data_IF_525708831788
#
_entry.id   IF_525708831788
#
_cell.length_a   1.000
_cell.length_b   1.000
_cell.length_c   1.000
_cell.angle_alpha   90.00
_cell.angle_beta   90.00
_cell.angle_gamma   90.00
#
_symmetry.space_group_name_H-M   'P 1'
#
loop_
_entity.id
_entity.type
_entity.pdbx_description
1 polymer ?
#
# COMPACT_ATOMS: atom_id res chain seq x y z
N UNK A 1 -14.93 -24.22 -4.74
CA UNK A 1 -14.70 -25.30 -3.67
C UNK A 1 -13.99 -26.26 -3.89
N UNK A 2 -14.64 -27.41 -5.16
CA UNK A 2 -14.11 -28.75 -5.66
C UNK A 2 -12.46 -28.78 -5.42
N UNK A 3 -11.81 -27.54 -6.33
CA UNK A 3 -10.76 -27.47 -6.78
C UNK A 3 -9.66 -26.94 -5.38
N UNK A 4 -10.62 -26.51 -4.45
CA UNK A 4 -9.43 -26.07 -3.25
C UNK A 4 -9.25 -26.90 -2.51
N UNK A 5 -10.64 -27.85 -2.46
CA UNK A 5 -10.53 -29.09 -1.62
C UNK A 5 -9.57 -30.46 -2.11
N UNK A 6 -9.61 -30.44 -3.42
CA UNK A 6 -8.74 -31.28 -4.17
C UNK A 6 -7.11 -30.91 -3.66
N UNK A 7 -6.82 -29.44 -3.88
CA UNK A 7 -5.68 -29.02 -3.48
C UNK A 7 -5.11 -29.60 -2.04
N UNK A 8 -6.29 -29.36 -1.17
CA UNK A 8 -5.76 -29.77 0.18
C UNK A 8 -5.64 -31.27 0.61
N UNK A 9 -6.91 -32.04 -0.26
CA UNK A 9 -6.20 -33.22 0.09
C UNK A 9 -4.91 -34.08 -0.75
N UNK A 10 -4.63 -33.05 -2.04
CA UNK A 10 -3.14 -34.26 -2.66
C UNK A 10 -1.73 -33.33 -1.80
N UNK A 11 -2.27 -32.51 -0.68
CA UNK A 11 -0.95 -31.99 -0.26
C UNK A 11 -1.08 -32.05 1.15
N UNK A 12 -2.12 -33.24 1.58
CA UNK A 12 -2.47 -33.88 2.82
C UNK A 12 -2.49 -32.74 4.05
N UNK A 13 -3.03 -31.52 3.84
CA UNK A 13 -3.50 -30.60 4.45
C UNK A 13 -4.80 -30.43 5.20
N UNK A 14 -4.51 -29.86 6.39
CA UNK A 14 -5.86 -30.08 6.98
C UNK A 14 -6.16 -28.71 6.94
N UNK A 15 -7.53 -28.30 7.15
CA UNK A 15 -8.18 -27.16 7.76
C UNK A 15 -8.33 -27.22 9.12
N UNK A 16 -7.54 -25.57 9.62
CA UNK A 16 -8.07 -25.40 11.43
C UNK A 16 -8.78 -24.15 11.27
N UNK A 17 -10.46 -24.38 11.23
CA UNK A 17 -11.66 -23.65 11.13
C UNK A 17 -11.43 -22.80 12.30
N UNK A 18 -10.80 -22.95 13.60
CA UNK A 18 -10.38 -21.48 14.21
C UNK A 18 -9.74 -20.46 14.16
N UNK A 19 -8.57 -20.81 12.89
CA UNK A 19 -7.48 -19.98 12.66
C UNK A 19 -7.85 -19.43 10.69
N UNK A 20 -9.14 -20.02 10.26
CA UNK A 20 -9.11 -19.57 9.11
C UNK A 20 -10.55 -18.97 8.81
N UNK A 21 -10.14 -17.89 8.28
CA UNK A 21 -12.10 -16.42 8.52
C UNK A 21 -11.81 -16.78 6.90
N UNK A 22 -13.31 -16.06 6.28
CA UNK A 22 -13.00 -15.77 5.15
C UNK A 22 -13.61 -14.05 5.22
N UNK A 23 -13.57 -13.11 4.02
CA UNK A 23 -14.37 -11.69 3.69
C UNK A 23 -14.72 -11.74 2.17
N UNK A 24 -15.83 -10.88 2.35
CA UNK A 24 -16.66 -10.77 1.23
C UNK A 24 -16.21 -9.23 0.80
N UNK A 25 -15.31 -8.80 -0.23
CA UNK A 25 -15.37 -7.58 -0.36
C UNK A 25 -16.37 -6.92 -1.27
N UNK A 26 -17.10 -5.93 -0.54
CA UNK A 26 -18.23 -4.88 -1.58
C UNK A 26 -18.14 -3.62 -1.58
N UNK A 27 -18.92 -3.13 -2.53
CA UNK A 27 -18.77 -1.82 -2.43
C UNK A 27 -19.30 -1.03 -1.97
N UNK A 28 -19.03 -0.05 -1.02
CA UNK A 28 -19.59 0.99 -0.13
C UNK A 28 -21.06 1.50 -0.19
N UNK A 29 -21.27 1.82 -2.12
CA UNK A 29 -22.63 2.10 -2.53
C UNK A 29 -23.27 0.97 -2.66
N UNK A 30 -23.32 0.10 -2.72
CA UNK A 30 -24.29 -1.45 -2.90
C UNK A 30 -24.27 -2.07 -1.29
N UNK A 31 -26.07 -1.85 -1.06
CA UNK A 31 -26.41 -2.90 -0.22
C UNK A 31 -26.44 -4.78 -1.17
N UNK A 32 -25.78 -5.05 -0.19
CA UNK A 32 -25.49 -6.65 -0.65
C UNK A 32 -26.44 -7.66 0.15
N UNK A 33 -27.90 -7.57 -0.05
CA UNK A 33 -28.67 -8.45 1.27
C UNK A 33 -28.30 -9.81 0.95
N UNK A 34 -28.26 -11.07 2.45
CA UNK A 34 -27.91 -11.99 2.70
C UNK A 34 -26.29 -12.90 2.11
N UNK A 35 -25.30 -11.67 2.36
CA UNK A 35 -24.36 -12.47 2.53
C UNK A 35 -23.81 -13.35 3.61
N UNK A 36 -23.31 -14.45 3.53
CA UNK A 36 -23.33 -15.69 4.38
C UNK A 36 -22.44 -15.20 5.74
N UNK A 37 -23.08 -15.47 6.68
CA UNK A 37 -22.20 -15.43 7.67
C UNK A 37 -21.06 -16.30 8.20
N UNK A 38 -20.67 -17.78 7.44
CA UNK A 38 -20.34 -18.44 7.75
C UNK A 38 -20.24 -19.57 5.77
N UNK A 39 -19.64 -20.38 5.88
CA UNK A 39 -19.38 -21.02 4.64
C UNK A 39 -18.78 -22.18 5.09
N UNK A 40 -19.24 -23.66 4.46
CA UNK A 40 -18.60 -25.59 4.75
C UNK A 40 -17.59 -25.37 3.78
N UNK A 41 -16.34 -25.42 4.43
CA UNK A 41 -15.58 -26.18 3.87
C UNK A 41 -14.78 -27.35 4.21
N UNK A 42 -14.76 -28.73 3.99
CA UNK A 42 -14.42 -29.72 4.33
C UNK A 42 -14.74 -29.91 6.06
N UNK A 43 -16.19 -30.78 5.70
CA UNK A 43 -17.20 -30.33 7.06
C UNK A 43 -16.99 -29.33 8.02
N UNK A 44 -16.10 -28.54 7.72
CA UNK A 44 -16.16 -27.53 9.33
C UNK A 44 -16.73 -26.17 8.66
N UNK A 45 -17.02 -25.23 9.98
CA UNK A 45 -17.30 -24.40 9.56
C UNK A 45 -16.49 -22.86 9.87
N UNK A 46 -16.23 -22.62 8.25
CA UNK A 46 -15.50 -21.11 8.44
C UNK A 46 -16.28 -19.34 8.58
N UNK A 47 -15.61 -19.15 9.29
CA UNK A 47 -16.48 -17.63 9.98
C UNK A 47 -16.53 -16.50 9.13
N UNK A 48 -16.97 -15.67 8.72
CA UNK A 48 -17.04 -14.44 7.78
C UNK A 48 -16.58 -13.99 8.91
N UNK A 49 -15.31 -12.64 8.77
CA UNK A 49 -15.24 -11.59 9.42
C UNK A 49 -15.19 -10.25 8.26
N UNK A 50 -15.26 -9.29 8.93
CA UNK A 50 -15.13 -7.77 8.00
C UNK A 50 -14.42 -7.06 7.91
N UNK A 51 -12.95 -8.10 8.46
CA UNK A 51 -11.70 -7.50 8.63
C UNK A 51 -10.73 -8.57 8.55
N UNK A 52 -9.91 -8.64 7.44
CA UNK A 52 -9.02 -9.78 7.81
C UNK A 52 -7.19 -9.18 7.40
N UNK A 53 -6.34 -9.99 8.46
CA UNK A 53 -4.95 -9.81 8.07
C UNK A 53 -4.06 -10.08 7.33
N UNK A 54 -3.80 -9.89 5.97
CA UNK A 54 -3.28 -10.31 4.92
C UNK A 54 -1.70 -9.88 4.61
N UNK A 55 -0.74 -11.02 5.05
CA UNK A 55 0.64 -10.86 4.47
C UNK A 55 0.94 -9.20 5.93
N UNK A 56 0.39 -8.99 7.19
CA UNK A 56 1.03 -7.81 7.89
C UNK A 56 -0.07 -6.74 7.52
N UNK A 57 -0.74 -6.81 6.44
CA UNK A 57 -1.86 -5.78 5.92
C UNK A 57 -3.32 -6.27 6.32
N UNK A 58 -3.92 -5.23 7.44
CA UNK A 58 -5.35 -5.15 7.42
C UNK A 58 -6.20 -4.61 6.22
N UNK A 59 -6.95 -5.47 5.66
CA UNK A 59 -7.74 -5.40 4.39
C UNK A 59 -9.12 -5.35 5.30
N UNK A 60 -9.97 -4.70 5.25
CA UNK A 60 -11.35 -4.41 5.29
C UNK A 60 -12.34 -4.42 4.22
N UNK A 61 -13.37 -5.13 4.15
CA UNK A 61 -14.85 -5.57 3.43
C UNK A 61 -14.74 -4.35 2.32
N UNK A 62 -14.45 -2.88 2.86
CA UNK A 62 -15.00 -1.70 2.17
C UNK A 62 -13.61 -1.16 1.43
N UNK A 63 -12.33 -2.28 1.75
CA UNK A 63 -11.22 -1.56 1.68
C UNK A 63 -10.74 -0.05 1.93
N UNK A 64 -11.29 0.57 2.94
CA UNK A 64 -11.07 2.09 3.79
C UNK A 64 -9.93 2.00 4.00
N UNK A 65 -9.16 1.02 4.58
CA UNK A 65 -7.97 0.83 5.04
C UNK A 65 -8.04 1.74 6.44
N UNK A 66 -9.08 2.16 7.04
CA UNK A 66 -9.70 2.42 7.91
C UNK A 66 -8.47 1.98 9.30
N UNK A 67 -8.49 0.49 9.77
CA UNK A 67 -7.62 -0.29 10.61
C UNK A 67 -6.10 -0.59 10.66
N UNK A 68 -5.85 -0.51 9.35
CA UNK A 68 -4.75 -0.31 8.35
C UNK A 68 -4.01 0.83 9.01
N UNK A 69 -3.96 2.05 8.72
CA UNK A 69 -3.68 3.55 9.01
C UNK A 69 -3.83 3.65 10.14
N UNK A 70 -4.50 3.13 11.26
CA UNK A 70 -5.23 2.77 12.62
C UNK A 70 -3.49 2.51 13.06
N UNK A 71 -3.72 1.35 13.02
CA UNK A 71 -2.06 0.47 13.17
C UNK A 71 -0.77 1.33 12.66
N UNK A 72 -1.06 1.66 11.55
CA UNK A 72 0.52 2.59 11.34
C UNK A 72 0.67 3.22 12.00
N UNK A 73 -0.45 4.73 12.32
CA UNK A 73 -0.35 5.54 13.29
C UNK A 73 0.32 5.07 14.78
N UNK A 74 -0.23 3.83 15.44
CA UNK A 74 -0.12 3.58 16.62
C UNK A 74 1.41 3.11 16.84
N UNK A 75 2.06 2.53 15.70
CA UNK A 75 3.19 1.91 15.17
C UNK A 75 4.40 3.48 15.52
N UNK A 76 3.80 4.00 15.21
CA UNK A 76 4.61 5.58 14.93
C UNK A 76 4.66 6.23 15.90
N UNK A 77 3.17 6.31 16.79
CA UNK A 77 3.30 7.08 17.93
C UNK A 77 4.05 6.28 19.30
N UNK A 78 4.42 5.24 19.17
CA UNK A 78 5.52 4.58 20.46
C UNK A 78 6.69 4.79 19.94
N UNK A 79 7.56 5.65 18.74
CA UNK A 79 8.34 6.17 18.85
C UNK A 79 8.59 7.37 19.21
N UNK A 80 7.77 8.01 19.92
CA UNK A 80 8.06 9.86 20.22
C UNK A 80 9.21 9.33 21.60
N UNK A 81 8.24 8.09 22.62
CA UNK A 81 9.58 8.49 23.68
C UNK A 81 10.66 7.66 23.41
N UNK A 82 10.84 7.16 22.37
CA UNK A 82 12.06 6.72 21.99
C UNK A 82 12.96 7.94 21.62
N UNK A 83 12.70 8.85 20.91
CA UNK A 83 12.88 9.61 20.11
C UNK A 83 13.23 10.76 20.72
N UNK A 84 12.46 11.05 21.97
CA UNK A 84 12.77 12.17 23.09
C UNK A 84 14.03 11.96 23.60
N UNK A 85 14.00 10.67 24.10
CA UNK A 85 15.14 9.90 24.54
C UNK A 85 16.73 10.23 24.15
N UNK A 86 16.88 9.95 22.72
CA UNK A 86 17.72 9.69 22.09
C UNK A 86 17.79 10.93 21.08
N UNK A 87 17.28 12.18 20.93
CA UNK A 87 17.61 13.05 19.73
C UNK A 87 18.79 14.12 20.11
N UNK A 88 19.10 14.22 21.72
CA UNK A 88 20.05 15.02 22.37
C UNK A 88 21.77 14.33 21.50
N UNK A 89 21.51 13.15 21.41
CA UNK A 89 22.90 11.99 21.33
C UNK A 89 23.32 11.98 19.81
N UNK A 90 22.01 12.85 18.56
CA UNK A 90 22.25 12.67 17.15
C UNK A 90 22.84 13.52 16.85
N UNK A 91 23.58 13.09 15.84
CA UNK A 91 24.02 14.17 14.28
C UNK A 91 22.99 13.62 12.95
N UNK A 92 23.36 14.32 12.15
CA UNK A 92 22.41 14.60 11.19
C UNK A 92 22.54 12.88 10.11
N UNK A 93 23.31 12.66 9.93
CA UNK A 93 23.69 11.02 9.53
C UNK A 93 22.80 10.14 10.24
N UNK A 94 23.22 10.09 11.87
CA UNK A 94 22.15 8.91 13.00
C UNK A 94 20.68 9.64 12.64
N UNK A 95 20.62 10.51 12.59
CA UNK A 95 18.90 11.15 12.32
C UNK A 95 17.96 10.35 10.80
N UNK A 96 18.84 9.99 10.11
CA UNK A 96 18.74 9.77 8.54
C UNK A 96 18.80 8.44 8.84
N UNK A 97 19.31 7.82 9.29
CA UNK A 97 19.44 6.26 9.30
C UNK A 97 18.29 5.76 10.74
N UNK A 98 18.20 6.46 11.83
CA UNK A 98 17.04 5.90 12.51
C UNK A 98 15.87 6.26 11.96
N UNK A 99 15.76 7.30 10.99
CA UNK A 99 14.37 7.87 10.52
C UNK A 99 14.01 6.33 9.26
N UNK A 100 15.04 6.15 8.75
CA UNK A 100 14.55 4.75 7.09
C UNK A 100 14.29 3.87 8.21
N UNK A 101 15.44 3.30 9.21
CA UNK A 101 14.82 2.06 9.91
C UNK A 101 13.27 1.91 10.47
N UNK A 102 12.81 3.19 11.03
CA UNK A 102 12.30 2.94 12.30
C UNK A 102 10.61 3.81 11.73
N UNK A 103 11.07 4.79 11.38
CA UNK A 103 9.88 5.78 10.24
C UNK A 103 9.41 5.09 9.35
N UNK A 104 10.33 5.53 8.11
CA UNK A 104 10.38 5.46 7.13
C UNK A 104 9.57 4.00 6.66
N UNK A 105 10.31 2.61 6.85
CA UNK A 105 10.04 1.52 6.93
C UNK A 105 8.55 0.97 7.21
N UNK A 106 8.20 1.72 8.46
CA UNK A 106 7.22 1.32 9.01
C UNK A 106 5.62 1.84 7.73
N UNK A 107 5.91 2.90 7.52
CA UNK A 107 5.22 3.65 6.51
C UNK A 107 5.36 2.99 5.36
N UNK A 108 6.17 2.98 4.75
CA UNK A 108 6.65 2.15 2.94
C UNK A 108 6.13 0.82 3.05
N UNK A 109 6.15 -0.10 4.41
CA UNK A 109 5.89 -1.47 4.16
C UNK A 109 4.21 -1.19 4.09
N UNK A 110 3.89 -1.94 2.48
CA UNK A 110 2.29 -1.81 1.81
C UNK A 110 1.39 -0.71 1.71
N UNK A 111 2.18 0.18 1.85
CA UNK A 111 2.08 1.91 1.52
C UNK A 111 1.00 1.61 -0.64
N UNK A 112 1.73 1.45 -1.19
CA UNK A 112 0.96 0.68 -2.61
C UNK A 112 -0.62 0.47 -2.33
N UNK A 113 -0.81 -0.57 -0.94
CA UNK A 113 -1.73 -0.91 -1.25
C UNK A 113 -3.02 0.13 -0.01
N UNK A 114 -2.70 0.39 0.84
CA UNK A 114 -3.19 1.32 1.62
C UNK A 114 -2.82 2.60 1.36
N UNK A 115 -2.16 3.17 0.82
CA UNK A 115 -1.79 4.52 0.11
C UNK A 115 -2.92 5.01 -0.69
N UNK A 116 -3.93 3.68 -1.15
CA UNK A 116 -5.10 4.38 -1.97
C UNK A 116 -6.02 4.91 -1.03
N UNK A 117 -6.74 5.01 0.19
CA UNK A 117 -7.01 5.05 1.14
C UNK A 117 -7.75 6.75 1.07
N UNK A 118 -8.76 7.61 1.39
CA UNK A 118 -9.12 8.84 1.28
C UNK A 118 -7.73 9.39 1.85
N UNK A 119 -7.73 10.68 1.15
CA UNK A 119 -6.74 11.75 1.14
C UNK A 119 -6.53 12.15 2.65
N UNK A 120 -7.75 12.51 3.68
CA UNK A 120 -7.76 12.21 4.90
C UNK A 120 -7.17 12.06 6.01
N UNK A 121 -7.28 10.39 5.64
CA UNK A 121 -6.65 9.42 6.37
C UNK A 121 -4.93 9.43 5.96
N UNK A 122 -4.68 9.21 4.90
CA UNK A 122 -3.08 9.13 4.36
C UNK A 122 -2.49 10.57 5.49
N UNK A 123 -3.00 11.79 5.30
CA UNK A 123 -2.87 12.85 6.12
C UNK A 123 -2.53 12.95 7.65
N UNK A 124 -2.70 12.01 8.26
CA UNK A 124 -2.73 11.83 9.64
C UNK A 124 -1.39 10.98 9.57
N UNK A 125 -1.00 10.16 8.90
CA UNK A 125 0.31 9.41 8.54
C UNK A 125 1.92 10.79 8.38
N UNK A 126 0.66 11.36 7.16
CA UNK A 126 2.05 12.62 7.36
C UNK A 126 1.77 13.23 8.53
N UNK A 127 1.18 13.79 8.83
CA UNK A 127 0.88 14.61 10.41
C UNK A 127 2.17 14.40 11.73
N UNK A 128 1.99 12.54 11.75
CA UNK A 128 2.85 12.07 12.34
C UNK A 128 4.33 11.96 12.04
N UNK A 129 4.90 11.74 10.58
CA UNK A 129 5.96 12.00 10.03
C UNK A 129 6.35 13.08 10.63
N UNK A 130 5.81 14.09 10.32
CA UNK A 130 6.58 15.69 10.38
C UNK A 130 6.82 15.77 11.91
N UNK A 131 6.18 15.40 12.75
CA UNK A 131 5.78 15.92 13.92
C UNK A 131 7.23 14.70 14.69
N UNK A 132 7.26 13.31 14.53
CA UNK A 132 8.24 12.38 14.53
C UNK A 132 10.14 13.06 13.83
N UNK A 133 9.95 13.51 12.77
CA UNK A 133 10.99 14.82 12.59
C UNK A 133 11.42 15.75 13.00
N UNK A 134 10.16 16.31 13.51
CA UNK A 134 10.69 17.74 14.41
C UNK A 134 11.48 16.89 15.67
N UNK A 135 10.69 16.16 16.54
CA UNK A 135 11.32 15.72 17.73
C UNK A 135 12.59 14.94 17.72
N UNK A 136 12.98 14.27 16.69
CA UNK A 136 14.13 13.76 16.27
C UNK A 136 15.10 14.63 15.61
N UNK A 137 15.14 15.42 15.24
CA UNK A 137 15.98 16.46 14.67
C UNK A 137 16.34 17.77 16.14
N UNK A 138 15.38 17.32 17.25
CA UNK A 138 15.53 18.53 18.04
C UNK A 138 14.60 20.12 17.89
N UNK A 139 14.03 20.06 16.81
CA UNK A 139 13.20 21.11 16.19
C UNK A 139 12.06 21.50 17.10
N UNK A 140 11.61 22.59 17.36
CA UNK A 140 10.37 23.15 17.88
C UNK A 140 9.29 23.12 17.12
N UNK A 141 8.06 23.06 17.92
CA UNK A 141 6.71 22.70 17.71
C UNK A 141 6.43 23.88 15.61
N UNK A 142 7.03 24.85 16.19
CA UNK A 142 6.50 26.13 14.91
C UNK A 142 7.76 25.90 13.42
N UNK A 143 8.72 24.85 13.63
CA UNK A 143 9.64 24.84 12.64
C UNK A 143 8.75 24.03 11.24
N UNK A 144 9.39 24.57 10.36
CA UNK A 144 8.58 24.58 8.98
C UNK A 144 9.37 22.73 8.36
N UNK A 145 8.34 22.31 8.70
CA UNK A 145 8.59 20.63 7.92
C UNK A 145 9.30 20.63 6.43
N UNK A 146 8.60 21.41 5.55
CA UNK A 146 8.73 21.45 4.18
C UNK A 146 10.41 21.89 4.07
N UNK A 147 10.78 22.72 5.11
CA UNK A 147 12.60 23.06 5.26
C UNK A 147 13.39 21.94 5.34
N UNK A 148 12.50 20.65 6.85
CA UNK A 148 12.78 19.78 7.42
C UNK A 148 12.88 18.89 6.64
N UNK A 149 12.12 18.48 5.46
CA UNK A 149 12.06 17.22 4.58
C UNK A 149 13.35 17.17 3.36
N UNK A 150 13.60 19.04 3.05
CA UNK A 150 14.20 19.68 1.87
C UNK A 150 15.74 19.28 2.42
N UNK A 151 16.28 19.92 4.02
CA UNK A 151 17.19 19.61 4.65
C UNK A 151 18.06 18.57 4.68
N UNK A 152 16.77 17.34 5.36
CA UNK A 152 17.16 15.88 5.39
C UNK A 152 17.04 15.00 4.08
N UNK A 153 17.25 15.84 3.04
CA UNK A 153 16.43 15.05 1.76
C UNK A 153 15.28 13.85 2.35
N UNK A 154 14.54 14.35 2.82
CA UNK A 154 13.56 13.03 3.19
C UNK A 154 12.04 13.02 2.52
N UNK A 155 11.39 11.78 1.60
CA UNK A 155 10.13 12.23 1.29
C UNK A 155 8.94 12.00 2.06
N UNK A 156 8.19 12.80 1.27
CA UNK A 156 6.62 12.80 2.64
C UNK A 156 6.27 11.80 2.27
N UNK A 157 4.76 11.50 2.85
CA UNK A 157 4.01 9.94 2.42
C UNK A 157 3.53 9.84 1.27
N UNK A 158 3.49 11.10 0.68
CA UNK A 158 2.55 10.93 -1.05
C UNK A 158 4.05 10.53 -1.65
N UNK A 159 4.94 10.96 -1.65
CA UNK A 159 5.95 10.73 -2.18
C UNK A 159 6.39 9.13 -2.34
N UNK A 160 6.48 9.00 -0.79
CA UNK A 160 6.79 7.45 -0.93
C UNK A 160 5.77 6.72 -1.22
N UNK A 161 4.67 6.18 -1.53
CA UNK A 161 3.92 5.65 -2.61
C UNK A 161 3.90 6.02 -3.53
N UNK A 162 3.85 7.20 -4.46
CA UNK A 162 4.26 7.26 -5.63
C UNK A 162 5.53 6.74 -6.18
N UNK A 163 6.87 6.58 -5.15
CA UNK A 163 7.98 5.93 -5.67
C UNK A 163 7.82 4.66 -5.51
N UNK A 164 7.12 3.70 -4.40
CA UNK A 164 6.62 2.56 -4.83
C UNK A 164 5.57 2.28 -5.63
N UNK A 165 4.92 2.81 -6.30
CA UNK A 165 3.95 2.50 -7.24
C UNK A 165 4.73 2.96 -8.19
N UNK A 166 5.86 3.54 -8.86
CA UNK A 166 7.16 3.92 -9.98
C UNK A 166 7.73 2.42 -9.53
N UNK A 167 8.16 2.20 -8.75
CA UNK A 167 9.04 1.05 -8.68
C UNK A 167 8.59 -0.18 -9.15
N UNK A 168 7.16 -0.58 -9.11
CA UNK A 168 6.51 -1.34 -9.56
C UNK A 168 6.46 -1.41 -11.38
N UNK A 169 6.22 -0.24 -11.74
CA UNK A 169 5.91 0.03 -13.08
C UNK A 169 7.05 -0.03 -13.55
N UNK A 170 8.66 0.31 -13.08
CA UNK A 170 9.79 0.03 -14.16
C UNK A 170 9.92 -1.65 -13.59
N UNK A 171 10.05 -1.95 -12.25
CA UNK A 171 9.64 -3.41 -12.20
C UNK A 171 9.03 -4.71 -13.60
N UNK A 172 7.72 -3.98 -14.07
CA UNK A 172 7.90 -4.76 -15.07
C UNK A 172 7.91 -4.46 -16.33
N UNK A 173 8.54 -3.09 -16.76
CA UNK A 173 9.62 -3.27 -17.89
C UNK A 173 10.38 -3.67 -18.04
N UNK A 174 11.17 -3.77 -16.75
CA UNK A 174 12.35 -4.74 -16.52
C UNK A 174 12.02 -6.18 -16.42
N UNK A 175 11.12 -6.64 -16.97
CA UNK A 175 10.71 -7.93 -16.63
C UNK A 175 11.04 -8.60 -15.15
N UNK A 176 11.15 -7.85 -14.16
CA UNK A 176 11.37 -8.58 -13.02
C UNK A 176 10.07 -8.67 -12.04
N UNK A 177 8.91 -8.28 -12.60
CA UNK A 177 7.85 -9.10 -11.60
C UNK A 177 6.91 -10.37 -12.00
N UNK A 178 7.18 -11.23 -10.98
CA UNK A 178 6.69 -12.54 -11.38
C UNK A 178 5.65 -12.73 -12.73
N UNK A 179 5.62 -13.87 -13.20
CA UNK A 179 4.86 -14.33 -14.32
C UNK A 179 3.17 -13.48 -14.38
N UNK A 180 2.87 -13.91 -13.00
CA UNK A 180 1.32 -13.63 -12.58
C UNK A 180 0.97 -12.18 -13.32
N UNK A 181 2.24 -11.06 -13.54
CA UNK A 181 2.17 -9.72 -13.71
C UNK A 181 1.73 -9.30 -15.34
N UNK A 182 2.54 -10.87 -16.04
CA UNK A 182 2.90 -10.14 -17.47
C UNK A 182 1.21 -10.29 -17.84
N UNK A 183 1.46 -9.06 -18.93
CA UNK A 183 -0.02 -8.25 -19.38
C UNK A 183 -0.95 -7.35 -18.39
N UNK A 184 0.03 -7.40 -17.38
CA UNK A 184 -1.12 -5.95 -16.01
C UNK A 184 -1.02 -5.14 -16.39
N UNK A 185 0.04 -4.51 -17.08
CA UNK A 185 0.21 -2.93 -18.12
C UNK A 185 -0.06 -3.26 -19.46
N UNK A 186 -1.12 -2.76 -20.19
CA UNK A 186 -0.86 -2.92 -21.99
C UNK A 186 0.24 -2.24 -22.18
N UNK A 187 0.81 -2.21 -23.15
CA UNK A 187 1.60 -1.24 -24.29
C UNK A 187 1.40 -0.84 -25.46
N UNK A 188 1.75 0.25 -26.03
CA UNK A 188 1.13 0.88 -27.36
C UNK A 188 1.59 -0.33 -28.43
N UNK A 189 2.86 -0.53 -27.88
CA UNK A 189 3.38 -2.25 -29.13
C UNK A 189 2.06 -3.00 -29.20
N UNK A 190 1.34 -2.78 -28.11
CA UNK A 190 0.59 -4.86 -28.06
C UNK A 190 -0.91 -4.16 -28.91
N UNK A 191 -1.16 -2.69 -29.19
CA UNK A 191 -2.21 -1.98 -29.72
C UNK A 191 -1.98 -2.01 -30.38
N UNK A 192 -1.02 -1.83 -31.17
CA UNK A 192 -0.90 -0.95 -32.66
C UNK A 192 1.08 -1.88 -33.18
N UNK A 193 0.46 -3.17 -33.80
CA UNK A 193 1.60 -3.54 -34.47
C UNK A 193 2.95 -2.41 -35.39
N UNK A 194 2.78 -1.33 -34.92
CA UNK A 194 3.69 0.01 -35.45
C UNK A 194 4.68 0.16 -34.44
N UNK A 195 5.92 -0.39 -34.48
CA UNK A 195 6.80 0.13 -33.43
C UNK A 195 7.01 2.16 -33.88
N UNK A 196 6.48 2.71 -33.22
CA UNK A 196 6.81 4.41 -32.95
C UNK A 196 8.03 4.42 -31.87
N UNK A 197 8.36 5.88 -32.04
CA UNK A 197 9.23 6.53 -30.90
C UNK A 197 8.83 6.35 -29.40
N UNK A 198 7.28 6.39 -29.13
CA UNK A 198 6.85 6.00 -28.57
C UNK A 198 6.34 4.72 -27.65
N UNK A 199 6.99 3.71 -28.29
CA UNK A 199 6.28 2.56 -28.50
C UNK A 199 6.55 1.98 -26.58
N UNK A 200 7.56 2.61 -26.48
CA UNK A 200 7.24 1.65 -24.92
C UNK A 200 6.54 2.26 -23.86
N UNK A 201 5.62 3.36 -24.34
CA UNK A 201 4.96 4.30 -23.65
C UNK A 201 3.10 3.51 -22.88
N UNK A 202 3.28 3.21 -22.28
CA UNK A 202 1.62 2.57 -21.70
C UNK A 202 0.62 3.40 -22.11
N UNK A 203 -0.21 2.43 -22.73
CA UNK A 203 -1.65 2.54 -23.19
C UNK A 203 -2.41 3.27 -22.16
N UNK A 204 -3.20 4.33 -22.48
CA UNK A 204 -4.50 5.22 -21.66
C UNK A 204 -5.43 4.18 -20.92
N UNK A 205 -5.57 3.59 -20.24
CA UNK A 205 -6.67 2.94 -19.56
C UNK A 205 -7.63 4.43 -19.17
N UNK A 206 -8.46 3.45 -20.02
CA UNK A 206 -9.80 4.36 -20.32
C UNK A 206 -11.17 3.47 -19.85
N UNK A 207 -12.19 4.06 -18.96
CA UNK A 207 -13.12 3.57 -18.21
C UNK A 207 -13.25 3.35 -16.97
N UNK A 208 -12.56 3.99 -16.23
CA UNK A 208 -12.74 3.63 -14.56
C UNK A 208 -14.30 4.46 -14.25
N UNK A 209 -15.22 4.11 -13.37
CA UNK A 209 -16.20 4.24 -13.20
C UNK A 209 -16.20 5.21 -11.35
N UNK A 210 -14.86 4.54 -10.80
CA UNK A 210 -14.94 4.60 -9.32
C UNK A 210 -13.89 5.65 -9.06
N UNK A 211 -13.86 5.95 -8.10
CA UNK A 211 -12.47 6.76 -7.77
C UNK A 211 -11.47 5.49 -6.95
N UNK A 212 -12.06 4.67 -6.23
CA UNK A 212 -10.84 3.68 -5.57
C UNK A 212 -10.22 3.02 -7.01
N UNK A 213 -11.20 2.56 -8.19
CA UNK A 213 -9.98 2.38 -9.65
C UNK A 213 -9.20 3.56 -10.04
N UNK A 214 -9.61 4.54 -9.98
CA UNK A 214 -8.62 5.63 -10.43
C UNK A 214 -7.38 5.64 -9.52
N UNK A 215 -7.26 5.19 -8.45
CA UNK A 215 -5.99 5.48 -7.25
C UNK A 215 -5.62 3.89 -7.70
N UNK A 216 -6.23 3.02 -8.12
CA UNK A 216 -5.06 1.73 -8.15
C UNK A 216 -3.71 1.81 -9.00
N UNK A 217 -2.93 0.87 -8.92
CA UNK A 217 -1.52 0.98 -9.52
C UNK A 217 -1.86 0.95 -10.61
N UNK A 218 -2.52 -0.09 -11.72
CA UNK A 218 -3.24 -0.13 -13.24
C UNK A 218 -3.51 1.40 -13.27
N UNK A 219 -3.91 2.03 -12.86
CA UNK A 219 -4.11 3.68 -13.28
C UNK A 219 -2.87 4.81 -12.81
N UNK A 220 -3.30 4.73 -11.57
CA UNK A 220 -2.26 6.10 -10.97
C UNK A 220 -0.27 6.02 -11.72
N UNK A 221 -0.55 4.49 -11.59
CA UNK A 221 1.21 4.24 -11.86
C UNK A 221 1.20 4.69 -13.34
N UNK A 222 0.45 4.06 -14.24
CA UNK A 222 0.50 5.12 -15.74
C UNK A 222 0.77 6.39 -16.10
N UNK A 223 -0.60 6.93 -14.91
CA UNK A 223 -0.39 8.46 -15.28
C UNK A 223 1.15 9.28 -14.39
N UNK A 224 1.90 8.66 -13.09
CA UNK A 224 2.81 8.65 -12.69
C UNK A 224 3.69 8.52 -13.55
N UNK A 225 3.93 7.65 -14.51
CA UNK A 225 5.12 6.98 -15.20
C UNK A 225 5.37 7.87 -16.50
N UNK A 226 4.20 8.27 -17.04
CA UNK A 226 4.07 9.29 -18.35
C UNK A 226 4.19 10.41 -18.27
N UNK A 227 4.32 10.91 -16.61
CA UNK A 227 4.62 12.31 -16.43
C UNK A 227 6.29 12.39 -15.94
N UNK A 228 6.89 10.94 -15.33
CA UNK A 228 8.37 11.13 -15.87
C UNK A 228 8.64 11.14 -17.18
N UNK A 229 8.09 10.24 -18.32
CA UNK A 229 8.54 10.07 -19.69
C UNK A 229 8.43 11.17 -20.38
N UNK A 230 7.75 12.65 -19.82
CA UNK A 230 7.97 13.77 -20.66
C UNK A 230 8.89 14.83 -20.25
N UNK A 231 9.69 13.95 -19.27
CA UNK A 231 10.78 14.94 -19.22
C UNK A 231 12.05 14.14 -20.09
#
# INVERSE_FOLDING_TARGET
MTQLTNWFTANKLTLNSEKSSFTIFKSSKKDTPNLPNQIEFLDQYIKRTTDIKFLGIILDEKLTFNQQINEVCNKLKRLFHIFYNIRDYLNNNNIKTIYYALVYSRIKYGISVYGQACKTKIKRIQTLQNQLLKVLAGKEYRFSTDRLHSELELLKVTDIKDQEILAFVHNFFSNRLPPVFNGYFETLISNHNINTRNGANLTRITGHSTEFAAKSIKIHGVKLWKKLTKI
#
